data_IF_997607703234
#
_entry.id   IF_997607703234
#
_cell.length_a   1.000
_cell.length_b   1.000
_cell.length_c   1.000
_cell.angle_alpha   90.00
_cell.angle_beta   90.00
_cell.angle_gamma   90.00
#
_symmetry.space_group_name_H-M   'P 1'
#
loop_
_entity.id
_entity.type
_entity.pdbx_description
1 polymer ?
#
# COMPACT_ATOMS: atom_id res chain seq x y z
N UNK A 1 9.60 -22.88 -31.31
CA UNK A 1 8.16 -22.94 -30.47
C UNK A 1 8.17 -22.35 -29.36
N UNK A 2 8.37 -21.54 -28.55
CA UNK A 2 8.95 -21.53 -27.09
C UNK A 2 7.23 -21.84 -26.32
N UNK A 3 8.20 -22.62 -25.37
CA UNK A 3 7.19 -23.17 -24.53
C UNK A 3 5.86 -22.32 -23.82
N UNK A 4 4.51 -22.52 -23.98
CA UNK A 4 3.75 -21.14 -23.55
C UNK A 4 3.87 -21.04 -21.63
N UNK A 5 4.92 -19.67 -21.69
CA UNK A 5 5.14 -19.32 -19.79
C UNK A 5 3.59 -19.91 -19.14
N UNK A 6 3.60 -20.60 -18.49
CA UNK A 6 2.85 -20.91 -17.29
C UNK A 6 2.54 -19.84 -16.00
N UNK A 7 1.59 -19.57 -15.60
CA UNK A 7 1.24 -18.04 -15.15
C UNK A 7 1.06 -18.50 -13.71
N UNK A 8 0.66 -19.98 -13.17
CA UNK A 8 0.87 -20.52 -12.22
C UNK A 8 2.03 -21.14 -11.90
N UNK A 9 3.20 -21.03 -12.60
CA UNK A 9 4.75 -21.31 -11.99
C UNK A 9 5.23 -19.61 -11.34
N UNK A 10 4.54 -18.63 -11.98
CA UNK A 10 5.27 -17.42 -11.99
C UNK A 10 4.71 -16.83 -10.92
N UNK A 11 3.33 -17.34 -10.37
CA UNK A 11 2.72 -17.29 -9.11
C UNK A 11 3.44 -17.96 -7.89
N UNK A 12 3.79 -19.30 -7.96
CA UNK A 12 4.53 -19.89 -7.27
C UNK A 12 5.89 -19.18 -6.52
N UNK A 13 6.73 -18.64 -7.80
CA UNK A 13 7.83 -18.36 -7.46
C UNK A 13 7.51 -16.88 -6.43
N UNK A 14 6.87 -15.66 -7.11
CA UNK A 14 6.40 -14.74 -6.05
C UNK A 14 5.85 -14.77 -4.89
N UNK A 15 4.92 -16.03 -4.64
CA UNK A 15 4.78 -16.14 -3.48
C UNK A 15 5.67 -16.75 -2.79
N UNK A 16 6.80 -17.88 -2.80
CA UNK A 16 8.16 -17.68 -2.55
C UNK A 16 8.52 -16.62 -2.60
N UNK A 17 8.71 -16.23 -2.93
CA UNK A 17 9.81 -14.83 -2.80
C UNK A 17 9.46 -14.15 -1.53
N UNK A 18 8.28 -13.68 -1.65
CA UNK A 18 7.13 -13.16 0.08
C UNK A 18 7.61 -13.69 0.71
N UNK A 19 7.34 -15.15 0.79
CA UNK A 19 7.65 -16.19 1.98
C UNK A 19 9.07 -15.99 2.65
N UNK A 20 10.28 -16.39 1.39
CA UNK A 20 11.20 -15.86 1.82
C UNK A 20 11.58 -14.66 3.05
N UNK A 21 11.29 -13.42 1.87
CA UNK A 21 11.16 -11.68 2.75
C UNK A 21 10.68 -11.99 4.05
N UNK A 22 9.27 -11.99 3.82
CA UNK A 22 9.01 -12.62 5.72
C UNK A 22 10.02 -13.62 6.57
N UNK A 23 10.73 -14.54 6.06
CA UNK A 23 11.36 -15.70 6.94
C UNK A 23 12.32 -15.14 7.12
N UNK A 24 12.47 -13.96 6.76
CA UNK A 24 14.16 -13.23 6.26
C UNK A 24 15.40 -14.43 5.98
N UNK A 25 15.02 -14.92 4.91
CA UNK A 25 15.64 -15.96 4.05
C UNK A 25 16.29 -15.49 3.13
N UNK A 26 17.76 -15.46 2.68
CA UNK A 26 18.55 -14.67 1.61
C UNK A 26 17.88 -15.77 0.70
N UNK A 27 17.78 -14.67 -0.33
CA UNK A 27 16.71 -15.13 -1.63
C UNK A 27 17.69 -14.56 -2.61
N UNK A 28 18.29 -16.01 -3.02
CA UNK A 28 18.99 -16.21 -4.50
C UNK A 28 18.48 -16.90 -5.10
N UNK A 29 18.52 -17.29 -6.30
CA UNK A 29 17.97 -18.19 -7.85
C UNK A 29 17.81 -19.58 -7.50
N UNK A 30 18.73 -19.89 -6.42
CA UNK A 30 18.72 -21.73 -5.81
C UNK A 30 17.86 -21.49 -4.86
N UNK A 31 17.63 -21.02 -3.48
CA UNK A 31 16.56 -20.69 -2.38
C UNK A 31 15.34 -20.40 -3.43
N UNK A 32 15.08 -19.57 -4.34
CA UNK A 32 13.99 -19.54 -4.36
C UNK A 32 13.12 -20.32 -5.43
N UNK A 33 13.99 -21.06 -6.12
CA UNK A 33 13.15 -22.58 -6.82
C UNK A 33 13.31 -23.82 -5.74
N UNK A 34 13.73 -23.66 -4.61
CA UNK A 34 14.07 -24.92 -4.03
C UNK A 34 12.17 -25.15 -3.33
N UNK A 35 12.01 -26.38 -3.55
CA UNK A 35 10.50 -26.91 -3.54
C UNK A 35 9.59 -26.28 -4.00
N UNK A 36 9.79 -25.55 -5.35
CA UNK A 36 8.72 -25.20 -6.26
C UNK A 36 8.06 -25.74 -7.39
N UNK A 37 8.81 -26.73 -7.06
CA UNK A 37 9.05 -27.21 -8.99
C UNK A 37 9.55 -27.10 -9.99
N UNK A 38 10.00 -25.93 -9.70
CA UNK A 38 10.39 -24.99 -10.77
C UNK A 38 11.93 -25.09 -10.99
N UNK A 39 12.48 -24.74 -12.38
CA UNK A 39 14.07 -24.78 -12.79
C UNK A 39 14.35 -23.14 -12.87
N UNK A 40 15.70 -23.05 -12.11
CA UNK A 40 16.55 -21.33 -12.39
C UNK A 40 16.06 -21.06 -13.43
N UNK A 41 16.37 -21.73 -14.92
CA UNK A 41 14.93 -21.35 -16.16
C UNK A 41 14.20 -21.01 -16.05
N UNK A 42 13.34 -21.21 -14.86
CA UNK A 42 12.35 -20.43 -15.06
C UNK A 42 12.06 -19.19 -14.55
N UNK A 43 12.65 -18.84 -13.79
CA UNK A 43 12.77 -17.36 -13.56
C UNK A 43 13.19 -16.59 -14.56
N UNK A 44 14.50 -17.12 -15.48
CA UNK A 44 14.07 -16.06 -16.46
C UNK A 44 13.59 -16.25 -17.41
N UNK A 45 13.24 -17.50 -17.64
CA UNK A 45 11.43 -17.33 -18.34
C UNK A 45 10.17 -16.00 -17.96
N UNK A 46 10.23 -16.34 -17.05
CA UNK A 46 9.22 -15.60 -16.50
C UNK A 46 9.79 -13.65 -16.40
N UNK A 47 10.51 -13.70 -15.74
CA UNK A 47 11.21 -12.57 -15.16
C UNK A 47 12.15 -11.83 -16.21
N UNK A 48 12.96 -12.49 -16.74
CA UNK A 48 14.14 -12.34 -17.50
C UNK A 48 15.13 -12.17 -16.84
N UNK A 49 15.05 -11.92 -15.48
CA UNK A 49 16.47 -11.60 -13.93
C UNK A 49 15.96 -11.55 -13.17
N UNK A 50 16.67 -11.59 -11.89
CA UNK A 50 16.34 -11.52 -10.30
C UNK A 50 15.97 -10.12 -10.11
N UNK A 51 15.98 -9.15 -10.91
CA UNK A 51 15.90 -7.98 -10.62
C UNK A 51 14.78 -7.58 -11.29
N UNK A 52 13.81 -8.04 -12.54
CA UNK A 52 12.75 -8.21 -12.93
C UNK A 52 11.83 -9.21 -12.14
N UNK A 53 12.31 -10.11 -11.03
CA UNK A 53 11.45 -10.72 -10.27
C UNK A 53 11.40 -9.88 -8.86
N UNK A 54 12.03 -8.85 -8.48
CA UNK A 54 11.98 -8.07 -8.02
C UNK A 54 10.66 -6.97 -8.13
N UNK A 55 11.06 -6.35 -9.30
CA UNK A 55 9.92 -5.71 -9.97
C UNK A 55 8.88 -6.42 -10.22
N UNK A 56 8.51 -7.56 -10.41
CA UNK A 56 6.96 -8.45 -10.68
C UNK A 56 6.99 -8.19 -9.13
N UNK A 57 7.72 -8.40 -7.86
CA UNK A 57 7.09 -8.80 -6.35
C UNK A 57 6.93 -7.22 -5.90
N UNK A 58 7.47 -5.84 -6.37
CA UNK A 58 6.79 -4.82 -5.68
C UNK A 58 5.75 -4.36 -6.58
N UNK A 59 5.20 -4.84 -7.66
CA UNK A 59 4.02 -4.65 -8.61
C UNK A 59 3.12 -5.35 -8.42
N UNK A 60 3.37 -6.62 -7.49
CA UNK A 60 2.38 -8.01 -7.26
C UNK A 60 1.92 -6.74 -5.58
N UNK A 61 2.86 -6.01 -4.81
CA UNK A 61 2.47 -5.17 -3.88
C UNK A 61 1.74 -4.39 -3.62
N UNK A 62 1.63 -3.43 -5.09
CA UNK A 62 0.74 -2.30 -5.57
C UNK A 62 -0.50 -2.91 -5.58
N UNK A 63 -0.95 -3.65 -6.72
CA UNK A 63 -2.44 -4.64 -7.05
C UNK A 63 -2.73 -5.41 -5.50
N UNK A 64 -1.79 -5.46 -4.98
CA UNK A 64 -3.00 -6.40 -3.53
C UNK A 64 -3.29 -5.28 -2.63
N UNK A 65 -2.71 -3.67 -2.88
CA UNK A 65 -2.81 -2.70 -1.97
C UNK A 65 -3.67 -2.18 -3.23
N UNK A 66 -4.05 -2.23 -3.98
CA UNK A 66 -5.26 -1.56 -5.01
C UNK A 66 -6.40 -2.32 -4.66
N UNK A 67 -6.41 -3.81 -4.65
CA UNK A 67 -7.21 -4.56 -4.92
C UNK A 67 -8.18 -4.19 -2.87
N UNK A 68 -7.38 -4.09 -2.07
CA UNK A 68 -7.99 -3.67 -0.17
C UNK A 68 -8.84 -2.67 -0.58
N UNK A 69 -8.38 -1.69 -1.58
CA UNK A 69 -8.78 -0.29 -1.74
C UNK A 69 -10.10 -0.02 -2.18
N UNK A 70 -10.07 -0.81 -3.50
CA UNK A 70 -11.58 -1.28 -4.02
C UNK A 70 -12.74 -1.69 -3.52
N UNK A 71 -12.12 -2.98 -2.36
CA UNK A 71 -13.16 -3.28 -1.71
C UNK A 71 -13.21 -2.30 -0.81
N UNK A 72 -13.45 -1.02 -0.09
CA UNK A 72 -14.00 -0.25 0.51
C UNK A 72 -15.16 0.68 -0.01
N UNK A 73 -15.87 0.39 0.43
CA UNK A 73 -17.38 0.81 0.25
C UNK A 73 -17.56 2.49 0.24
N UNK A 74 -17.96 3.69 -0.66
CA UNK A 74 -18.17 4.73 -0.52
C UNK A 74 -18.91 4.98 0.20
N UNK A 75 -19.43 5.79 1.15
CA UNK A 75 -20.41 6.43 1.95
C UNK A 75 -20.50 8.20 1.41
N UNK A 76 -21.57 8.17 2.65
CA UNK A 76 -22.36 9.50 2.56
C UNK A 76 -20.76 10.21 3.70
N UNK A 77 -19.72 10.05 4.08
CA UNK A 77 -18.99 11.12 4.47
C UNK A 77 -17.59 10.68 3.97
N UNK A 78 -17.15 11.40 3.11
CA UNK A 78 -16.08 11.11 2.30
C UNK A 78 -14.41 11.07 3.28
N UNK A 79 -14.30 11.80 4.45
CA UNK A 79 -13.59 11.67 5.41
C UNK A 79 -13.08 10.19 5.98
N UNK A 80 -14.47 9.83 6.34
CA UNK A 80 -14.41 8.78 6.71
C UNK A 80 -14.08 7.56 5.76
N UNK A 81 -14.24 7.94 4.40
CA UNK A 81 -13.65 7.14 3.94
C UNK A 81 -12.46 7.10 3.36
N UNK A 82 -12.12 8.07 3.58
CA UNK A 82 -10.30 8.75 3.46
C UNK A 82 -9.69 7.84 4.34
N UNK A 83 -10.17 7.92 5.96
CA UNK A 83 -9.58 7.46 6.92
C UNK A 83 -9.43 5.68 6.32
N UNK A 84 -10.40 5.09 5.95
CA UNK A 84 -10.88 3.86 5.96
C UNK A 84 -9.89 3.67 4.81
N UNK A 85 -9.51 3.98 4.18
CA UNK A 85 -8.55 4.16 2.77
C UNK A 85 -6.64 4.16 3.96
N UNK A 86 -6.56 5.03 4.73
CA UNK A 86 -5.71 5.24 5.16
C UNK A 86 -5.02 3.89 6.19
N UNK A 87 -6.06 3.03 6.52
CA UNK A 87 -6.60 1.89 7.38
C UNK A 87 -6.16 0.74 6.59
N UNK A 88 -6.54 0.56 5.69
CA UNK A 88 -5.85 -0.06 4.90
C UNK A 88 -4.90 -0.40 4.53
N UNK A 89 -4.32 0.96 4.05
CA UNK A 89 -2.98 0.95 3.88
C UNK A 89 -2.07 0.25 5.26
N UNK A 90 -2.05 1.11 6.27
CA UNK A 90 -1.98 0.28 7.19
C UNK A 90 -1.83 -1.17 7.46
N UNK A 91 -2.88 -1.71 7.64
CA UNK A 91 -3.04 -2.73 7.16
C UNK A 91 -2.75 -3.72 6.82
N UNK A 92 -2.58 -3.53 5.36
CA UNK A 92 -1.74 -4.34 4.15
C UNK A 92 0.02 -4.20 4.54
N UNK A 93 0.42 -3.39 5.34
CA UNK A 93 1.70 -2.87 5.20
C UNK A 93 2.12 -3.78 6.88
N UNK A 94 1.45 -4.11 7.94
CA UNK A 94 1.28 -4.46 8.65
C UNK A 94 1.71 -6.13 8.56
N UNK A 95 0.42 -6.72 7.87
CA UNK A 95 0.07 -7.81 7.84
C UNK A 95 1.57 -8.52 6.60
N UNK A 96 1.71 -7.37 5.33
CA UNK A 96 3.08 -7.64 4.69
C UNK A 96 3.99 -7.16 4.76
N UNK A 97 5.29 -7.14 5.94
CA UNK A 97 5.99 -5.88 6.45
C UNK A 97 6.92 -5.84 5.20
N UNK A 98 7.29 -7.27 5.33
CA UNK A 98 8.67 -7.46 4.02
C UNK A 98 8.84 -6.76 2.63
N UNK A 99 6.82 -7.14 2.16
CA UNK A 99 6.38 -6.75 1.32
C UNK A 99 6.24 -5.38 0.88
N UNK A 100 6.03 -5.01 2.23
CA UNK A 100 5.67 -3.38 2.07
C UNK A 100 7.01 -2.58 2.23
N UNK A 101 8.34 -3.61 2.34
CA UNK A 101 9.92 -3.25 2.22
C UNK A 101 9.98 -3.33 0.84
N UNK A 102 9.48 -4.10 0.06
CA UNK A 102 10.06 -4.27 -0.98
C UNK A 102 8.98 -2.69 -2.32
N UNK A 103 8.00 -2.50 -1.83
CA UNK A 103 7.11 -1.95 -2.99
C UNK A 103 8.08 -0.38 -2.41
N UNK A 104 8.18 0.26 -1.27
CA UNK A 104 9.27 1.19 -1.22
C UNK A 104 10.44 1.40 -1.08
N UNK A 105 11.32 0.33 -1.73
CA UNK A 105 12.56 0.34 -1.90
C UNK A 105 12.53 1.53 -3.54
N UNK A 106 13.50 2.65 -2.99
CA UNK A 106 13.68 2.80 -4.37
C UNK A 106 14.91 2.58 -5.57
N UNK A 107 15.58 1.54 -5.14
CA UNK A 107 16.32 1.09 -6.02
C UNK A 107 15.93 -0.59 -6.72
N UNK A 108 14.23 -0.68 -6.60
CA UNK A 108 13.76 -1.52 -7.55
C UNK A 108 13.13 -0.44 -8.31
N UNK A 109 13.21 -0.72 -9.77
CA UNK A 109 12.18 0.01 -10.63
C UNK A 109 10.95 -0.39 -10.53
N UNK A 110 10.28 0.65 -10.83
CA UNK A 110 8.82 0.17 -11.14
C UNK A 110 8.60 -0.24 -12.33
N UNK A 111 7.93 -1.11 -12.93
CA UNK A 111 7.41 -1.65 -14.31
C UNK A 111 5.93 -0.98 -15.10
N UNK A 112 5.80 -0.69 -13.97
CA UNK A 112 4.03 -0.18 -14.07
C UNK A 112 4.00 0.93 -13.04
N UNK A 113 4.27 2.16 -13.19
CA UNK A 113 3.66 3.70 -12.71
C UNK A 113 2.52 3.82 -12.44
N UNK A 114 1.50 3.57 -13.33
CA UNK A 114 0.26 3.96 -13.13
C UNK A 114 0.00 3.08 -12.06
N UNK A 115 0.15 1.63 -11.93
CA UNK A 115 -0.36 0.68 -10.63
C UNK A 115 0.00 1.60 -9.20
N UNK A 116 1.18 2.43 -8.81
CA UNK A 116 1.77 3.31 -7.69
C UNK A 116 0.64 4.19 -7.87
N UNK A 117 0.81 5.21 -8.71
CA UNK A 117 -0.56 6.48 -9.15
C UNK A 117 -1.96 5.79 -8.71
N UNK A 118 -2.34 4.34 -9.28
CA UNK A 118 -3.47 4.15 -9.05
C UNK A 118 -3.99 4.00 -7.65
N UNK A 119 -3.11 3.88 -6.68
CA UNK A 119 -2.96 3.52 -5.09
C UNK A 119 -3.46 4.56 -4.52
N UNK A 120 -2.85 6.02 -4.83
CA UNK A 120 -2.89 7.28 -5.01
C UNK A 120 -4.37 8.15 -4.84
N UNK A 121 -4.85 7.52 -6.62
CA UNK A 121 -5.75 8.06 -6.99
C UNK A 121 -7.36 8.04 -5.89
N UNK A 122 -7.24 6.87 -5.46
CA UNK A 122 -8.07 6.32 -4.19
C UNK A 122 -8.10 7.24 -2.98
N UNK A 123 -7.20 7.93 -2.64
CA UNK A 123 -7.05 8.69 -1.58
C UNK A 123 -7.53 10.15 -2.54
N UNK A 124 -6.85 10.67 -3.55
CA UNK A 124 -7.61 11.86 -4.27
C UNK A 124 -8.73 11.67 -4.47
N UNK A 125 -9.29 10.69 -4.38
CA UNK A 125 -10.63 10.86 -5.20
C UNK A 125 -11.63 10.98 -4.02
N UNK A 126 -11.43 10.62 -2.44
CA UNK A 126 -12.42 10.99 -1.52
C UNK A 126 -11.71 12.03 -0.71
N UNK A 127 -10.98 12.31 -0.94
CA UNK A 127 -10.42 13.87 -0.60
C UNK A 127 -11.39 14.57 -1.50
N UNK A 128 -10.98 14.89 -2.70
CA UNK A 128 -11.86 15.62 -3.96
C UNK A 128 -13.68 15.56 -3.48
N UNK A 129 -14.08 14.21 -3.45
CA UNK A 129 -15.53 13.99 -2.89
C UNK A 129 -15.87 14.48 -1.44
N UNK A 130 -14.83 15.23 -0.29
CA UNK A 130 -14.52 15.79 0.57
C UNK A 130 -14.87 17.44 0.24
N UNK A 131 -13.60 17.99 -0.54
CA UNK A 131 -14.36 19.21 -0.85
C UNK A 131 -15.23 19.66 -1.39
N UNK A 132 -16.01 18.47 -2.57
CA UNK A 132 -17.29 18.82 -3.08
C UNK A 132 -18.39 18.97 -2.41
N UNK A 133 -18.23 18.16 -1.42
CA UNK A 133 -19.43 17.70 -0.13
C UNK A 133 -19.35 19.11 0.93
N UNK A 134 -18.66 20.11 0.74
CA UNK A 134 -18.17 21.13 1.41
C UNK A 134 -17.49 20.93 2.68
N UNK A 135 -16.91 19.87 3.13
CA UNK A 135 -16.41 19.35 4.44
C UNK A 135 -14.91 20.56 4.24
N UNK A 136 -14.39 20.39 3.10
CA UNK A 136 -12.83 21.12 2.88
C UNK A 136 -13.25 22.24 2.38
N UNK A 137 -12.34 22.95 2.13
CA UNK A 137 -12.39 24.28 1.34
C UNK A 137 -12.50 24.55 0.04
N UNK A 138 -13.37 25.41 -0.64
CA UNK A 138 -13.19 25.17 -2.21
C UNK A 138 -12.06 24.98 -2.82
N UNK A 139 -10.75 25.94 -2.54
CA UNK A 139 -9.49 26.13 -2.97
C UNK A 139 -8.56 24.85 -2.29
N UNK A 140 -9.08 24.19 -1.55
CA UNK A 140 -7.89 22.90 -1.22
C UNK A 140 -7.76 21.89 -2.41
N UNK A 141 -6.32 21.33 -2.58
CA UNK A 141 -5.99 20.93 -3.18
C UNK A 141 -6.25 19.02 -2.95
N UNK A 142 -6.76 18.33 -3.85
CA UNK A 142 -7.48 17.18 -3.41
C UNK A 142 -5.91 16.04 -2.94
N UNK A 143 -5.09 16.54 -3.73
CA UNK A 143 -3.99 15.55 -4.18
C UNK A 143 -2.85 16.08 -2.47
N UNK A 144 -2.43 17.27 -2.36
CA UNK A 144 -2.01 17.70 -1.09
C UNK A 144 -2.72 16.86 0.02
N UNK A 145 -4.00 17.08 0.37
CA UNK A 145 -4.05 16.06 1.80
C UNK A 145 -4.08 14.66 1.38
N UNK A 146 -4.93 13.75 -0.22
CA UNK A 146 -3.98 12.70 -0.05
C UNK A 146 -2.66 12.31 0.08
N UNK A 147 -1.73 13.09 -0.26
CA UNK A 147 -0.26 12.90 -0.02
C UNK A 147 -0.09 13.14 1.23
N UNK A 148 -0.59 14.41 1.86
CA UNK A 148 -0.61 14.31 3.54
C UNK A 148 -1.16 13.13 4.02
N UNK A 149 -2.26 12.66 4.63
CA UNK A 149 -2.97 11.58 4.54
C UNK A 149 -1.90 10.22 4.49
N UNK A 150 -1.50 10.34 3.11
CA UNK A 150 -0.35 9.07 2.99
C UNK A 150 0.89 9.21 3.65
N UNK A 151 1.05 10.14 3.93
CA UNK A 151 2.67 10.19 4.54
C UNK A 151 2.58 10.64 5.67
N UNK A 152 1.60 10.73 6.28
CA UNK A 152 1.63 10.29 8.11
C UNK A 152 1.32 8.85 8.13
N UNK A 153 0.07 8.41 7.34
CA UNK A 153 0.40 6.65 7.54
C UNK A 153 1.85 5.86 7.42
N UNK A 154 2.53 6.01 6.11
CA UNK A 154 3.75 5.79 5.69
C UNK A 154 4.89 6.13 7.01
N UNK A 155 4.76 6.94 7.08
CA UNK A 155 5.92 7.85 8.13
C UNK A 155 5.53 6.92 9.47
N UNK A 156 4.39 6.55 10.37
CA UNK A 156 4.10 5.88 11.31
C UNK A 156 4.86 4.26 11.08
N UNK A 157 3.89 3.72 10.15
CA UNK A 157 3.93 2.47 9.91
C UNK A 157 5.82 1.79 9.60
N UNK A 158 6.27 3.25 8.95
CA UNK A 158 7.59 2.94 8.64
C UNK A 158 8.34 2.79 9.88
N UNK A 159 8.03 3.09 10.57
CA UNK A 159 8.47 3.85 12.13
C UNK A 159 8.32 2.18 12.68
N UNK A 160 7.00 2.29 13.18
CA UNK A 160 6.82 0.45 13.61
C UNK A 160 7.60 -0.82 13.00
N UNK A 161 7.21 -0.57 11.81
CA UNK A 161 8.16 -1.74 10.71
C UNK A 161 9.39 -1.79 10.81
N UNK A 162 9.81 -0.42 11.19
CA UNK A 162 11.77 -0.67 11.56
C UNK A 162 11.59 -0.73 13.00
N UNK A 163 11.03 -0.60 13.59
CA UNK A 163 10.73 -0.78 15.17
C UNK A 163 11.21 0.07 16.56
N UNK A 164 11.57 1.49 16.21
CA UNK A 164 11.44 2.47 16.60
C UNK A 164 10.20 3.12 17.76
N UNK A 165 9.06 2.30 16.91
CA UNK A 165 7.83 2.37 17.64
C UNK A 165 6.97 0.96 17.85
N UNK A 166 6.59 0.73 18.79
CA UNK A 166 4.98 -0.49 18.86
C UNK A 166 4.16 0.11 18.18
N UNK A 167 3.63 -1.05 17.76
CA UNK A 167 2.22 -1.21 16.88
C UNK A 167 1.44 -0.65 17.43
N UNK A 168 0.94 -0.28 19.09
CA UNK A 168 -0.27 0.52 19.47
C UNK A 168 0.21 2.17 18.90
N UNK A 169 1.29 2.21 19.06
CA UNK A 169 1.27 4.44 18.22
C UNK A 169 0.59 4.67 17.19
N UNK A 170 0.42 3.44 15.68
CA UNK A 170 -0.70 3.60 14.69
C UNK A 170 -1.71 4.62 15.04
N UNK A 171 -2.25 4.22 16.47
CA UNK A 171 -3.44 5.47 17.10
C UNK A 171 -3.25 6.73 16.99
N UNK A 172 -2.06 7.39 16.45
CA UNK A 172 -1.59 8.66 16.50
C UNK A 172 -2.45 9.08 15.25
N UNK A 173 -2.21 8.21 14.39
CA UNK A 173 -2.92 8.41 13.22
C UNK A 173 -4.37 9.50 13.08
N UNK A 174 -4.86 8.77 13.90
CA UNK A 174 -6.64 9.26 14.86
C UNK A 174 -6.46 11.29 14.74
N UNK A 175 -5.69 11.41 15.75
CA UNK A 175 -5.71 12.67 15.93
C UNK A 175 -4.66 13.61 14.69
N UNK A 176 -3.56 13.13 14.31
CA UNK A 176 -2.95 13.68 13.22
C UNK A 176 -4.32 13.76 12.01
N UNK A 177 -4.70 13.10 11.79
CA UNK A 177 -5.76 13.11 10.69
C UNK A 177 -6.92 14.24 10.76
N UNK A 178 -7.14 14.16 11.98
CA UNK A 178 -8.14 15.01 12.69
C UNK A 178 -7.66 16.30 12.67
N UNK A 179 -6.70 16.49 13.23
CA UNK A 179 -5.87 18.01 12.56
C UNK A 179 -5.82 18.65 10.92
N UNK A 180 -5.34 17.71 10.09
CA UNK A 180 -5.33 17.72 9.22
C UNK A 180 -6.75 18.43 8.61
N UNK A 181 -7.38 17.54 8.20
CA UNK A 181 -8.59 17.61 8.10
C UNK A 181 -9.82 18.97 8.41
N UNK A 182 -9.69 19.49 9.63
CA UNK A 182 -9.70 20.63 10.33
C UNK A 182 -8.97 21.73 10.07
N UNK A 183 -7.76 21.85 9.60
CA UNK A 183 -6.72 22.41 9.16
C UNK A 183 -7.05 22.61 7.40
N UNK A 184 -7.91 21.60 6.66
CA UNK A 184 -8.36 22.18 5.90
C UNK A 184 -9.35 22.27 5.41
N UNK A 185 -10.25 22.57 6.48
CA UNK A 185 -11.48 23.86 6.01
C UNK A 185 -12.67 22.90 6.90
N UNK A 186 -12.74 21.54 7.07
CA UNK A 186 -14.02 20.67 8.03
C UNK A 186 -13.71 21.34 9.72
N UNK A 187 -15.21 21.46 10.01
CA UNK A 187 -15.26 21.13 11.70
C UNK A 187 -14.89 20.38 12.13
N UNK A 188 -13.82 21.18 13.57
CA UNK A 188 -13.09 20.17 14.44
C UNK A 188 -13.84 18.63 14.53
N UNK A 189 -14.66 19.07 15.31
CA UNK A 189 -15.64 17.95 15.88
C UNK A 189 -16.08 16.72 15.11
N UNK A 190 -16.40 17.15 13.52
CA UNK A 190 -16.76 16.58 12.53
C UNK A 190 -16.20 15.91 11.65
N UNK A 191 -14.84 16.82 11.84
CA UNK A 191 -13.61 15.76 11.34
C UNK A 191 -12.84 14.55 12.66
N UNK A 192 -13.21 14.98 13.33
CA UNK A 192 -13.17 13.60 14.77
C UNK A 192 -13.68 13.03 15.03
N UNK A 193 -14.96 12.76 14.73
CA UNK A 193 -15.96 11.89 14.08
C UNK A 193 -15.84 11.26 13.02
N UNK A 194 -15.54 11.93 12.04
CA UNK A 194 -15.38 11.01 10.43
C UNK A 194 -14.30 10.01 10.67
N UNK A 195 -12.98 10.58 11.08
CA UNK A 195 -11.46 9.67 11.67
C UNK A 195 -11.99 8.84 12.26
N UNK A 196 -12.32 9.08 13.67
CA UNK A 196 -13.25 7.53 14.36
C UNK A 196 -13.83 6.75 13.74
N UNK A 197 -14.78 6.62 13.25
CA UNK A 197 -15.88 6.23 12.09
C UNK A 197 -15.10 5.56 11.33
N UNK A 198 -14.51 5.77 10.41
CA UNK A 198 -13.17 5.31 9.73
C UNK A 198 -12.14 4.57 10.04
N UNK A 199 -11.84 4.74 10.86
CA UNK A 199 -10.54 4.34 12.07
C UNK A 199 -11.39 2.42 12.59
N UNK A 200 -10.47 2.00 11.82
CA UNK A 200 -10.64 -0.01 12.33
C UNK A 200 -9.36 -0.61 11.88
N UNK A 201 -8.33 0.00 12.54
CA UNK A 201 -6.89 -1.13 12.48
C UNK A 201 -7.21 -1.47 13.77
#
# INVERSE_FOLDING_TARGET
MARPTDPAVRRRLLERAARMLRDREPVTLRSLVAGTGASTMAVYTHFGSMEGMWQALRQEGFTGLEDAFAAIPSTADPLRDLTALVCAYLRNGLDHPDLYRVMFDASIELVDLPAADATLDYLVRAAARARDAGRLRPETVALDVATQSWAVAHGLLSLVAGGPLPREDLQHTVPILSALFAGAGDDPERASRSVRAGWSL
#
